data_IF_442016532137
#
_entry.id   IF_442016532137
#
_cell.length_a   1.000
_cell.length_b   1.000
_cell.length_c   1.000
_cell.angle_alpha   90.00
_cell.angle_beta   90.00
_cell.angle_gamma   90.00
#
_symmetry.space_group_name_H-M   'P 1'
#
loop_
_entity.id
_entity.type
_entity.pdbx_description
1 polymer ?
#
# COMPACT_ATOMS: atom_id res chain seq x y z
N UNK A 1 -31.53 -13.88 -3.20
CA UNK A 1 -31.81 -12.64 -2.67
C UNK A 1 -33.91 -11.98 -1.96
N UNK A 2 -34.21 -12.59 -2.69
CA UNK A 2 -35.65 -12.56 -2.37
C UNK A 2 -36.15 -13.33 -1.15
N UNK A 3 -35.65 -14.46 -0.48
CA UNK A 3 -35.95 -15.20 0.88
C UNK A 3 -35.08 -14.13 1.69
N UNK A 4 -33.71 -13.38 1.38
CA UNK A 4 -33.14 -12.55 2.67
C UNK A 4 -34.64 -10.90 3.04
N UNK A 5 -34.71 -10.66 1.36
CA UNK A 5 -35.63 -9.99 1.71
C UNK A 5 -36.83 -9.99 2.44
N UNK A 6 -37.68 -11.13 2.18
CA UNK A 6 -38.61 -11.65 2.86
C UNK A 6 -38.55 -12.25 4.08
N UNK A 7 -37.45 -12.57 4.45
CA UNK A 7 -36.86 -13.04 6.33
C UNK A 7 -36.76 -11.62 6.74
N UNK A 8 -36.40 -10.24 6.27
CA UNK A 8 -36.19 -9.22 6.77
C UNK A 8 -37.63 -8.51 6.84
N UNK A 9 -37.95 -8.50 6.16
CA UNK A 9 -39.75 -7.49 6.59
C UNK A 9 -40.24 -8.47 7.50
N UNK A 10 -40.47 -9.68 7.19
CA UNK A 10 -40.98 -10.61 8.45
C UNK A 10 -40.60 -10.29 9.72
N UNK A 11 -39.01 -10.30 9.85
CA UNK A 11 -38.30 -9.75 11.24
C UNK A 11 -38.80 -8.41 11.34
N UNK A 12 -39.11 -7.19 10.59
CA UNK A 12 -39.47 -5.90 10.42
C UNK A 12 -41.29 -5.91 11.04
N UNK A 13 -41.89 -6.76 10.58
CA UNK A 13 -43.54 -6.70 11.09
C UNK A 13 -43.35 -7.36 12.10
N UNK A 14 -42.94 -8.01 12.71
CA UNK A 14 -43.20 -9.03 14.04
C UNK A 14 -42.26 -8.18 14.93
N UNK A 15 -41.27 -7.28 14.97
CA UNK A 15 -40.63 -6.61 16.03
C UNK A 15 -40.96 -4.89 15.97
N UNK A 16 -41.42 -4.31 15.05
CA UNK A 16 -41.40 -3.22 14.92
C UNK A 16 -42.93 -2.66 15.06
N UNK A 17 -43.76 -3.39 13.83
CA UNK A 17 -45.49 -3.49 13.77
C UNK A 17 -45.95 -4.19 14.56
N UNK A 18 -45.27 -5.47 14.93
CA UNK A 18 -46.32 -6.54 16.01
C UNK A 18 -47.37 -7.18 14.65
N UNK A 19 -47.44 -7.05 13.70
CA UNK A 19 -48.29 -7.47 13.07
C UNK A 19 -48.07 -8.80 12.25
N UNK A 20 -47.01 -9.65 12.92
CA UNK A 20 -46.99 -10.91 12.53
C UNK A 20 -46.27 -11.47 14.08
N UNK A 21 -46.68 -13.06 14.37
CA UNK A 21 -46.01 -13.37 15.48
C UNK A 21 -44.88 -14.22 15.07
N UNK A 22 -44.80 -14.96 13.68
CA UNK A 22 -43.31 -15.78 13.77
C UNK A 22 -42.67 -15.13 12.15
N UNK A 23 -41.49 -15.69 11.38
CA UNK A 23 -41.38 -15.53 10.45
C UNK A 23 -40.77 -16.64 9.33
N UNK A 24 -41.62 -16.82 8.78
CA UNK A 24 -41.87 -18.43 7.89
C UNK A 24 -40.75 -18.78 7.37
N UNK A 25 -40.09 -17.41 7.13
CA UNK A 25 -38.44 -18.02 6.41
C UNK A 25 -37.63 -18.52 7.47
N UNK A 26 -37.53 -18.58 8.02
CA UNK A 26 -36.78 -19.34 10.01
C UNK A 26 -36.97 -21.17 9.62
N UNK A 27 -38.21 -21.29 8.79
CA UNK A 27 -38.55 -22.72 8.97
C UNK A 27 -37.89 -23.19 7.36
N UNK A 28 -37.58 -22.35 6.37
CA UNK A 28 -36.83 -22.88 4.99
C UNK A 28 -35.73 -22.82 4.81
N UNK A 29 -35.11 -23.81 4.15
CA UNK A 29 -33.69 -23.93 3.80
C UNK A 29 -33.25 -23.09 2.92
N UNK A 30 -32.58 -22.28 3.24
CA UNK A 30 -31.52 -20.95 2.29
C UNK A 30 -31.16 -21.68 1.27
N UNK A 31 -30.84 -21.38 -0.04
CA UNK A 31 -29.99 -21.44 -0.59
C UNK A 31 -28.31 -22.02 -0.18
N UNK A 32 -27.97 -22.38 -0.81
CA UNK A 32 -26.21 -22.47 -0.36
C UNK A 32 -26.01 -21.45 -0.82
N UNK A 33 -24.97 -21.04 -0.19
CA UNK A 33 -24.11 -19.61 -0.40
C UNK A 33 -23.27 -20.13 -1.23
N UNK A 34 -23.52 -19.24 -2.41
CA UNK A 34 -22.73 -19.45 -4.10
C UNK A 34 -21.14 -19.54 -3.40
N UNK A 35 -20.32 -21.08 -3.54
CA UNK A 35 -18.71 -20.40 -3.42
C UNK A 35 -18.21 -19.23 -4.25
N UNK A 36 -18.41 -17.52 -3.76
CA UNK A 36 -17.85 -16.91 -4.37
C UNK A 36 -16.62 -17.04 -5.69
N UNK A 37 -17.03 -15.97 -6.65
CA UNK A 37 -15.89 -16.03 -7.90
C UNK A 37 -14.29 -16.96 -7.84
N UNK A 38 -13.75 -17.65 -7.97
CA UNK A 38 -11.95 -18.03 -7.81
C UNK A 38 -11.43 -17.07 -9.19
N UNK A 39 -12.06 -16.65 -9.71
CA UNK A 39 -11.39 -16.39 -11.86
C UNK A 39 -10.66 -15.26 -11.40
N UNK A 40 -9.19 -16.20 -11.61
CA UNK A 40 -7.54 -15.04 -11.20
C UNK A 40 -7.33 -14.19 -12.76
N UNK A 41 -6.91 -12.85 -13.05
CA UNK A 41 -6.34 -12.68 -13.86
C UNK A 41 -5.06 -13.26 -14.69
N UNK A 42 -5.25 -13.76 -16.09
CA UNK A 42 -3.89 -14.53 -16.65
C UNK A 42 -2.66 -13.27 -17.33
N UNK A 43 -1.58 -13.56 -17.11
CA UNK A 43 -0.76 -12.93 -17.58
C UNK A 43 -0.82 -12.66 -18.99
N UNK A 44 -1.90 -13.81 -19.45
CA UNK A 44 -1.89 -13.74 -20.97
C UNK A 44 -2.82 -12.48 -21.11
N UNK A 45 -3.96 -12.08 -20.53
CA UNK A 45 -5.19 -11.45 -20.69
C UNK A 45 -4.38 -10.07 -19.97
N UNK A 46 -3.52 -10.00 -19.17
CA UNK A 46 -3.40 -8.77 -18.64
C UNK A 46 -2.08 -7.93 -19.54
N UNK A 47 -1.51 -8.46 -20.20
CA UNK A 47 -0.30 -8.07 -21.11
C UNK A 47 -1.50 -7.72 -22.42
N UNK A 48 -2.63 -8.52 -23.09
CA UNK A 48 -3.71 -8.30 -24.08
C UNK A 48 -4.32 -6.36 -23.73
N UNK A 49 -5.08 -6.64 -22.37
CA UNK A 49 -5.40 -5.81 -22.25
C UNK A 49 -4.47 -4.39 -21.95
N UNK A 50 -3.56 -4.47 -21.13
CA UNK A 50 -3.12 -3.44 -21.18
C UNK A 50 -2.13 -3.35 -22.48
N UNK A 51 -2.21 -3.92 -23.59
CA UNK A 51 -1.79 -3.26 -24.60
C UNK A 51 -2.90 -2.77 -25.99
N UNK A 52 -3.86 -3.30 -25.45
CA UNK A 52 -5.41 -2.70 -26.01
C UNK A 52 -5.42 -1.18 -25.22
N UNK A 53 -5.65 -0.96 -24.38
CA UNK A 53 -5.71 0.33 -23.30
C UNK A 53 -4.37 1.15 -24.02
N UNK A 54 -3.56 0.86 -24.03
CA UNK A 54 -2.14 1.73 -24.51
C UNK A 54 -2.39 2.14 -25.57
N UNK A 55 -3.01 1.95 -26.59
CA UNK A 55 -2.93 2.80 -27.78
C UNK A 55 -4.97 3.24 -27.98
N UNK A 56 -4.85 3.40 -27.44
CA UNK A 56 -6.72 4.03 -27.33
C UNK A 56 -7.35 4.47 -26.16
N UNK A 57 -7.05 4.44 -25.06
CA UNK A 57 -7.79 4.43 -23.65
C UNK A 57 -7.02 4.76 -22.31
N UNK A 58 -6.02 5.83 -22.21
CA UNK A 58 -5.07 6.16 -21.46
C UNK A 58 -5.44 6.18 -19.94
N UNK A 59 -6.64 6.48 -19.67
CA UNK A 59 -7.48 6.76 -18.34
C UNK A 59 -7.68 4.76 -18.20
N UNK A 60 -8.28 4.33 -19.18
CA UNK A 60 -8.77 2.73 -19.02
C UNK A 60 -7.53 2.20 -18.87
N UNK A 61 -6.67 2.29 -18.88
CA UNK A 61 -5.25 1.46 -18.86
C UNK A 61 -5.04 1.74 -17.21
N UNK A 62 -5.00 2.88 -17.14
CA UNK A 62 -4.41 3.61 -15.34
C UNK A 62 -5.58 3.17 -14.32
N UNK A 63 -6.76 2.89 -14.84
CA UNK A 63 -7.74 2.65 -13.96
C UNK A 63 -7.64 1.21 -13.75
N UNK A 64 -7.34 0.45 -14.57
CA UNK A 64 -6.89 -1.11 -15.06
C UNK A 64 -6.13 -1.53 -14.07
N UNK A 65 -4.46 -0.78 -14.26
CA UNK A 65 -3.15 -1.14 -13.42
C UNK A 65 -3.71 -0.69 -11.58
N UNK A 66 -4.62 0.70 -11.73
CA UNK A 66 -4.33 0.97 -10.10
C UNK A 66 -5.71 -0.41 -9.40
N UNK A 67 -6.97 -0.69 -9.88
CA UNK A 67 -7.41 -1.75 -9.48
C UNK A 67 -6.19 -3.19 -9.15
N UNK A 68 -5.12 -3.28 -9.75
CA UNK A 68 -4.40 -4.65 -9.96
C UNK A 68 -3.50 -4.25 -8.40
N UNK A 69 -2.85 -2.73 -8.25
CA UNK A 69 -1.77 -2.71 -7.44
C UNK A 69 -2.24 -2.22 -5.96
N UNK A 70 -3.74 -1.80 -6.21
CA UNK A 70 -4.11 -1.28 -4.68
C UNK A 70 -5.26 -2.06 -4.55
N UNK A 71 -5.71 -2.78 -4.72
CA UNK A 71 -7.12 -3.38 -4.67
C UNK A 71 -8.32 -2.84 -4.76
N UNK A 72 -8.41 -1.68 -4.98
CA UNK A 72 -9.56 -0.39 -4.81
C UNK A 72 -10.74 -1.28 -5.23
N UNK A 73 -12.03 -0.60 -5.19
CA UNK A 73 -13.06 -1.16 -5.82
C UNK A 73 -13.04 -0.25 -6.82
N UNK A 74 -14.10 -0.57 -7.70
CA UNK A 74 -14.30 0.17 -9.09
C UNK A 74 -14.86 1.39 -8.98
N UNK A 75 -15.88 1.46 -7.86
CA UNK A 75 -16.39 2.70 -7.26
C UNK A 75 -15.66 3.47 -6.77
N UNK A 76 -13.92 3.21 -5.99
CA UNK A 76 -13.11 3.49 -4.96
C UNK A 76 -12.58 4.39 -5.78
N UNK A 77 -11.78 3.93 -7.05
CA UNK A 77 -11.29 4.31 -8.59
C UNK A 77 -11.97 5.50 -8.72
N UNK A 78 -12.74 4.66 -9.39
CA UNK A 78 -13.91 6.43 -10.32
C UNK A 78 -13.59 7.38 -9.63
N UNK A 79 -14.08 7.36 -8.08
CA UNK A 79 -14.42 8.95 -7.65
C UNK A 79 -13.08 9.34 -6.70
N UNK A 80 -11.63 8.81 -7.29
CA UNK A 80 -10.27 9.61 -6.71
C UNK A 80 -10.50 11.04 -6.94
N UNK A 81 -9.73 11.93 -5.96
CA UNK A 81 -9.89 13.13 -6.51
C UNK A 81 -8.24 13.66 -6.05
N UNK A 82 -7.86 14.31 -7.18
CA UNK A 82 -6.38 14.78 -6.47
C UNK A 82 -6.12 15.32 -5.17
N UNK A 83 -7.23 15.83 -4.91
CA UNK A 83 -6.84 16.55 -3.25
C UNK A 83 -6.61 15.88 -2.24
N UNK A 84 -7.07 14.52 -2.59
CA UNK A 84 -6.83 13.08 -1.66
C UNK A 84 -6.06 12.50 -1.81
N UNK A 85 -4.72 12.90 -2.62
CA UNK A 85 -3.86 11.75 -2.70
C UNK A 85 -2.46 12.82 -2.42
N UNK A 86 -1.37 11.80 -1.73
CA UNK A 86 -0.69 12.22 -2.19
C UNK A 86 0.58 11.19 -2.34
N UNK A 87 1.20 11.92 -3.42
CA UNK A 87 1.99 11.13 -3.60
C UNK A 87 3.58 10.72 -3.41
N UNK A 88 3.52 11.76 -2.71
CA UNK A 88 5.18 11.70 -1.33
C UNK A 88 4.95 10.73 -0.64
N UNK A 89 4.15 10.88 0.42
CA UNK A 89 3.69 9.90 1.21
C UNK A 89 3.26 8.44 0.62
N UNK A 90 2.61 8.27 -0.20
CA UNK A 90 2.22 7.71 -1.43
C UNK A 90 1.30 6.87 -0.71
N UNK A 91 0.08 7.33 -0.45
CA UNK A 91 -1.24 7.26 -0.27
C UNK A 91 -1.87 8.02 -0.45
N UNK A 92 -3.49 7.18 -0.76
CA UNK A 92 -4.72 7.67 -1.13
C UNK A 92 -6.08 7.13 -0.24
N UNK A 93 -6.10 8.87 0.36
CA UNK A 93 -7.36 9.06 1.03
C UNK A 93 -8.63 8.29 0.45
N UNK A 94 -9.53 7.86 0.96
CA UNK A 94 -10.92 7.41 0.32
C UNK A 94 -11.68 7.92 1.37
N UNK A 95 -12.67 9.15 1.04
CA UNK A 95 -13.45 9.66 1.98
C UNK A 95 -14.49 8.90 2.38
N UNK A 96 -15.44 9.52 3.25
CA UNK A 96 -16.95 8.00 3.67
C UNK A 96 -17.45 8.19 2.48
N UNK A 97 -17.53 6.75 2.05
CA UNK A 97 -18.57 6.34 0.89
C UNK A 97 -19.64 5.91 1.61
N UNK A 98 -20.49 6.15 0.59
CA UNK A 98 -21.99 5.63 1.03
C UNK A 98 -22.30 4.27 1.54
N UNK A 99 -21.43 3.15 1.59
CA UNK A 99 -21.60 2.33 2.16
C UNK A 99 -20.38 1.79 2.75
N UNK A 100 -19.16 2.67 3.19
CA UNK A 100 -18.21 2.18 4.14
C UNK A 100 -17.21 3.28 4.75
N UNK A 101 -16.73 2.66 5.44
CA UNK A 101 -16.03 3.77 6.18
C UNK A 101 -14.69 4.27 5.76
N UNK A 102 -13.89 5.54 5.83
CA UNK A 102 -13.10 6.44 5.50
C UNK A 102 -12.09 5.15 6.02
N UNK A 103 -11.07 5.36 4.90
CA UNK A 103 -9.46 4.65 4.76
C UNK A 103 -8.60 5.14 4.05
N UNK A 104 -7.45 5.00 4.09
CA UNK A 104 -5.87 5.77 3.74
C UNK A 104 -5.88 3.85 2.97
N UNK A 105 -5.03 4.26 1.57
CA UNK A 105 -4.50 3.02 0.62
C UNK A 105 -3.45 3.46 0.29
N UNK A 106 -2.47 2.73 0.65
CA UNK A 106 -0.76 2.60 0.21
C UNK A 106 -0.73 2.53 -1.33
N UNK A 107 0.23 3.65 -1.52
CA UNK A 107 0.18 3.44 -3.02
C UNK A 107 1.69 2.76 -3.54
N UNK A 108 1.38 1.80 -3.88
CA UNK A 108 3.05 0.90 -4.69
C UNK A 108 3.82 1.80 -5.63
N UNK A 109 4.95 1.89 -5.41
CA UNK A 109 5.31 2.69 -6.60
C UNK A 109 5.02 2.79 -8.09
N UNK A 110 4.46 1.13 -8.69
CA UNK A 110 3.74 1.16 -10.09
C UNK A 110 2.53 1.76 -9.74
N UNK A 111 1.58 1.99 -8.95
CA UNK A 111 0.23 3.13 -8.88
C UNK A 111 0.74 4.25 -9.02
N UNK A 112 2.00 4.69 -8.17
CA UNK A 112 2.24 6.27 -8.26
C UNK A 112 2.64 6.76 -9.40
N UNK A 113 3.47 5.80 -9.98
CA UNK A 113 3.72 5.99 -11.39
C UNK A 113 2.22 6.14 -12.24
N UNK A 114 1.53 5.11 -12.07
CA UNK A 114 0.27 5.60 -12.90
C UNK A 114 -0.21 6.97 -12.99
N UNK A 115 -0.47 7.02 -11.51
CA UNK A 115 -0.89 8.49 -11.51
C UNK A 115 -0.06 9.35 -11.79
N UNK A 116 1.15 9.46 -11.55
CA UNK A 116 1.67 10.50 -11.63
C UNK A 116 2.06 10.62 -13.81
N UNK A 117 1.46 9.40 -14.36
CA UNK A 117 1.30 9.62 -15.58
C UNK A 117 0.06 9.80 -16.38
N UNK A 118 -0.88 9.81 -15.35
CA UNK A 118 -2.57 10.49 -15.88
C UNK A 118 -2.56 12.29 -15.50
N UNK A 119 -1.65 12.50 -14.25
CA UNK A 119 -1.71 13.43 -13.87
C UNK A 119 -0.97 14.55 -14.93
N UNK A 120 0.40 14.16 -15.85
CA UNK A 120 0.76 14.89 -17.08
C UNK A 120 -0.08 14.87 -18.17
N UNK A 121 -1.37 14.36 -18.37
CA UNK A 121 -2.26 14.24 -19.31
C UNK A 121 -3.32 15.56 -19.17
N UNK A 122 -3.23 15.59 -17.90
CA UNK A 122 -4.53 16.81 -17.14
C UNK A 122 -3.95 17.72 -16.50
N UNK A 123 -3.80 19.00 -16.80
CA UNK A 123 -3.19 20.15 -16.38
C UNK A 123 -3.19 20.67 -14.78
N UNK A 124 -4.60 19.96 -14.18
CA UNK A 124 -5.33 20.38 -12.74
C UNK A 124 -4.64 19.33 -11.87
N UNK A 125 -4.07 19.88 -10.71
CA UNK A 125 -3.96 19.04 -9.65
C UNK A 125 -5.19 18.88 -8.07
N UNK A 126 -6.27 19.38 -9.20
CA UNK A 126 -7.89 19.72 -8.53
C UNK A 126 -8.91 18.70 -9.14
N UNK A 127 -9.81 18.54 -8.68
CA UNK A 127 -10.95 17.47 -8.99
C UNK A 127 -10.50 15.80 -9.09
N UNK A 128 -11.94 15.48 -10.23
CA UNK A 128 -11.70 14.03 -10.24
C UNK A 128 -10.22 13.39 -10.95
N UNK A 129 -9.84 12.56 -11.07
CA UNK A 129 -8.76 11.92 -11.12
C UNK A 129 -9.09 10.87 -12.97
N UNK A 130 -10.52 10.85 -12.98
CA UNK A 130 -10.66 10.05 -13.92
C UNK A 130 -12.02 10.59 -14.66
N UNK A 131 -12.78 10.57 -15.93
CA UNK A 131 -13.89 10.85 -16.48
C UNK A 131 -14.91 10.13 -16.30
N UNK A 132 -14.43 9.18 -16.70
CA UNK A 132 -15.29 7.67 -16.33
C UNK A 132 -16.81 7.68 -15.63
N UNK A 133 -17.84 7.86 -16.19
CA UNK A 133 -19.17 7.21 -15.34
C UNK A 133 -19.01 5.88 -14.96
N UNK A 134 -19.35 5.28 -13.80
CA UNK A 134 -19.83 3.79 -13.30
C UNK A 134 -20.31 3.11 -15.16
N UNK A 135 -21.14 3.77 -15.70
CA UNK A 135 -21.65 2.96 -16.95
C UNK A 135 -21.11 2.99 -17.53
N UNK A 136 -20.46 4.11 -18.02
CA UNK A 136 -19.31 4.39 -19.01
C UNK A 136 -17.85 3.62 -18.86
N UNK A 137 -17.34 3.94 -18.34
CA UNK A 137 -16.18 2.31 -17.61
C UNK A 137 -17.16 0.86 -18.09
N UNK A 138 -18.12 0.18 -17.51
CA UNK A 138 -18.62 -0.94 -17.65
C UNK A 138 -18.83 -1.05 -19.31
N UNK A 139 -19.04 0.10 -19.84
CA UNK A 139 -19.57 -0.83 -21.09
C UNK A 139 -17.94 -0.44 -22.20
N UNK A 140 -16.78 0.31 -21.19
CA UNK A 140 -15.53 0.18 -21.91
C UNK A 140 -15.09 -0.94 -21.89
N UNK A 141 -14.98 -1.50 -20.52
CA UNK A 141 -14.51 -3.07 -20.27
C UNK A 141 -15.00 -3.94 -20.56
N UNK A 142 -16.65 -3.94 -21.24
CA UNK A 142 -17.16 -5.08 -21.97
C UNK A 142 -16.69 -5.15 -23.25
N UNK A 143 -16.61 -3.92 -23.97
CA UNK A 143 -15.85 -3.88 -25.27
C UNK A 143 -14.70 -4.70 -25.31
N UNK A 144 -13.76 -3.60 -24.00
CA UNK A 144 -12.22 -4.94 -24.24
C UNK A 144 -12.25 -6.00 -23.97
N UNK A 145 -12.77 -6.85 -23.38
CA UNK A 145 -12.79 -8.04 -23.20
C UNK A 145 -13.27 -8.78 -25.01
N UNK A 146 -14.63 -8.20 -25.03
CA UNK A 146 -15.42 -8.69 -26.27
C UNK A 146 -14.18 -8.56 -27.46
N UNK A 147 -13.59 -7.53 -27.40
CA UNK A 147 -12.14 -7.27 -28.57
C UNK A 147 -11.28 -8.14 -28.30
N UNK A 148 -11.27 -8.79 -27.12
CA UNK A 148 -9.75 -9.72 -26.73
C UNK A 148 -10.16 -11.47 -26.98
N UNK A 149 -11.47 -11.26 -27.67
CA UNK A 149 -12.31 -12.61 -26.71
C UNK A 149 -12.00 -13.52 -25.45
N UNK A 150 -11.82 -12.54 -24.60
CA UNK A 150 -11.60 -12.64 -23.04
C UNK A 150 -12.91 -13.29 -22.54
N UNK A 151 -13.24 -14.36 -22.01
CA UNK A 151 -14.69 -14.78 -21.53
C UNK A 151 -13.98 -14.72 -19.83
N UNK A 152 -15.55 -14.63 -18.81
CA UNK A 152 -15.61 -14.54 -17.78
C UNK A 152 -14.70 -13.89 -17.39
N UNK A 153 -14.69 -12.45 -17.32
CA UNK A 153 -13.48 -12.07 -16.58
C UNK A 153 -14.39 -10.44 -16.03
N UNK A 154 -14.63 -10.46 -14.93
CA UNK A 154 -15.18 -9.32 -14.42
C UNK A 154 -14.24 -7.95 -13.61
N UNK A 155 -14.64 -7.20 -14.07
CA UNK A 155 -13.28 -6.20 -13.07
C UNK A 155 -13.67 -6.58 -11.70
N UNK A 156 -14.50 -6.46 -11.10
CA UNK A 156 -14.32 -7.19 -9.78
C UNK A 156 -13.19 -8.23 -9.37
N UNK A 157 -13.10 -8.63 -10.72
CA UNK A 157 -11.94 -9.92 -10.09
C UNK A 157 -10.62 -9.56 -10.41
N UNK A 158 -10.07 -8.41 -10.87
CA UNK A 158 -9.15 -7.96 -10.43
C UNK A 158 -8.61 -7.52 -8.98
N UNK A 159 -9.96 -6.76 -8.18
CA UNK A 159 -9.51 -6.93 -6.77
C UNK A 159 -9.46 -7.89 -6.25
N UNK A 160 -9.86 -9.43 -6.92
CA UNK A 160 -9.84 -10.76 -6.13
C UNK A 160 -8.03 -10.81 -6.69
N UNK A 161 -7.66 -10.85 -7.90
CA UNK A 161 -6.54 -10.49 -8.23
C UNK A 161 -5.15 -9.88 -7.25
N UNK A 162 -5.47 -8.53 -7.40
CA UNK A 162 -4.86 -7.67 -6.27
C UNK A 162 -4.29 -7.77 -5.09
N UNK A 163 -5.71 -8.73 -4.22
CA UNK A 163 -5.25 -9.38 -2.72
C UNK A 163 -4.68 -10.65 -2.98
N UNK A 164 -5.01 -11.50 -3.95
CA UNK A 164 -4.55 -12.65 -4.30
C UNK A 164 -2.77 -12.73 -4.52
N UNK A 165 -2.48 -11.36 -5.14
CA UNK A 165 -0.73 -11.13 -5.12
C UNK A 165 -0.24 -10.14 -4.00
N UNK A 166 -1.06 -9.75 -3.12
CA UNK A 166 -0.63 -9.28 -1.95
C UNK A 166 0.11 -10.24 -0.97
N UNK A 167 -1.09 -10.80 -0.56
CA UNK A 167 -0.74 -12.50 0.08
C UNK A 167 0.56 -13.04 -0.96
N UNK A 168 0.60 -13.27 -1.93
CA UNK A 168 1.50 -13.96 -2.67
C UNK A 168 3.29 -13.06 -2.20
N UNK A 169 2.92 -11.76 -1.91
CA UNK A 169 4.48 -11.02 -2.21
C UNK A 169 5.06 -11.79 -0.25
N UNK A 170 4.21 -12.35 0.31
CA UNK A 170 5.17 -12.68 1.70
C UNK A 170 5.28 -12.13 2.70
N UNK A 171 5.35 -10.75 2.26
CA UNK A 171 6.10 -9.50 3.07
C UNK A 171 4.45 -9.09 4.78
N UNK A 172 3.19 -8.96 3.80
CA UNK A 172 2.44 -8.91 4.72
C UNK A 172 1.70 -9.65 5.36
N UNK A 173 0.90 -8.94 6.29
CA UNK A 173 0.22 -10.05 7.31
C UNK A 173 -1.18 -9.56 6.94
N UNK A 174 -2.41 -10.67 7.22
CA UNK A 174 -4.10 -10.78 6.96
C UNK A 174 -4.11 -9.52 7.27
N UNK A 175 -3.88 -9.04 8.42
CA UNK A 175 -4.69 -7.73 8.80
C UNK A 175 -4.21 -6.51 7.94
N UNK A 176 -2.81 -6.69 7.99
CA UNK A 176 -2.25 -5.45 7.09
C UNK A 176 -3.10 -5.71 5.10
N UNK A 177 -3.24 -6.63 4.62
CA UNK A 177 -3.55 -6.58 3.77
C UNK A 177 -5.56 -6.82 3.60
N UNK A 178 -6.00 -6.63 4.79
CA UNK A 178 -7.33 -6.51 5.14
C UNK A 178 -7.68 -4.84 5.04
N UNK A 179 -6.71 -4.33 5.35
CA UNK A 179 -6.80 -2.77 5.89
C UNK A 179 -6.43 -2.14 4.29
N UNK A 180 -5.84 -2.58 3.39
CA UNK A 180 -5.08 -2.38 2.27
C UNK A 180 -6.55 -2.26 1.63
N UNK A 181 -6.94 -3.49 1.67
CA UNK A 181 -8.59 -4.27 0.59
C UNK A 181 -9.18 -3.25 1.47
N UNK A 182 -9.56 -2.91 2.51
CA UNK A 182 -10.83 -2.99 3.54
C UNK A 182 -12.06 -3.28 3.64
N UNK A 183 -11.40 -4.92 4.25
CA UNK A 183 -12.04 -6.14 3.84
C UNK A 183 -12.90 -5.62 5.70
N UNK A 184 -14.24 -5.60 6.28
CA UNK A 184 -14.42 -5.28 7.27
C UNK A 184 -14.35 -7.01 7.85
N UNK A 185 -14.27 -8.19 7.36
CA UNK A 185 -14.79 -9.84 7.92
C UNK A 185 -13.53 -9.89 7.60
N UNK A 186 -12.99 -11.16 8.35
CA UNK A 186 -11.76 -11.64 8.21
C UNK A 186 -12.10 -12.91 7.29
N UNK A 187 -13.45 -13.47 7.44
CA UNK A 187 -14.36 -14.71 6.58
C UNK A 187 -13.81 -14.51 5.01
N UNK A 188 -13.83 -13.46 4.71
CA UNK A 188 -13.98 -12.63 3.25
C UNK A 188 -12.65 -12.90 2.60
N UNK A 189 -11.28 -13.01 3.36
CA UNK A 189 -9.96 -12.94 3.05
C UNK A 189 -9.13 -14.41 3.25
N UNK A 190 -10.03 -15.37 3.81
CA UNK A 190 -10.08 -16.91 4.33
C UNK A 190 -9.23 -17.88 3.12
N UNK A 191 -9.77 -17.23 1.73
CA UNK A 191 -9.83 -18.23 0.24
C UNK A 191 -8.56 -17.43 0.00
N UNK A 192 -7.88 -16.24 0.01
CA UNK A 192 -6.33 -16.23 -0.13
C UNK A 192 -5.52 -16.55 0.78
N UNK A 193 -5.90 -16.82 2.13
CA UNK A 193 -4.83 -17.35 2.97
C UNK A 193 -4.49 -18.87 2.83
N UNK A 194 -4.51 -19.89 1.55
CA UNK A 194 -4.25 -20.61 0.99
C UNK A 194 -2.40 -20.91 1.23
N UNK A 195 -2.10 -20.77 2.20
CA UNK A 195 -0.77 -20.56 3.00
C UNK A 195 0.13 -21.88 2.32
N UNK A 196 0.67 -22.12 0.91
CA UNK A 196 1.65 -22.86 0.52
C UNK A 196 2.18 -23.25 1.66
N UNK A 197 2.53 -24.56 2.36
CA UNK A 197 3.50 -24.77 3.46
C UNK A 197 4.78 -24.51 3.00
N UNK A 198 5.49 -24.39 1.70
CA UNK A 198 6.53 -23.72 0.92
C UNK A 198 6.84 -22.44 1.70
N UNK A 199 5.24 -21.72 1.40
CA UNK A 199 5.89 -20.23 2.06
C UNK A 199 6.07 -19.96 3.39
N UNK A 200 5.69 -20.88 4.32
CA UNK A 200 5.45 -21.04 5.61
C UNK A 200 7.25 -21.33 5.87
N UNK A 201 7.76 -22.39 5.37
CA UNK A 201 9.18 -22.74 5.34
C UNK A 201 10.07 -21.68 5.20
N UNK A 202 9.85 -21.19 3.93
CA UNK A 202 10.98 -20.13 3.49
C UNK A 202 10.45 -18.67 4.70
N UNK A 203 9.38 -18.23 5.62
CA UNK A 203 9.19 -17.59 6.10
C UNK A 203 9.95 -17.87 7.67
N UNK A 204 9.72 -19.11 8.00
CA UNK A 204 10.54 -20.12 9.27
C UNK A 204 11.83 -19.99 9.02
N UNK A 205 12.64 -20.24 7.99
CA UNK A 205 13.69 -20.28 7.58
C UNK A 205 14.40 -18.54 7.19
N UNK A 206 13.85 -17.81 6.87
CA UNK A 206 13.97 -16.06 7.13
C UNK A 206 14.58 -15.44 8.11
N UNK A 207 14.70 -16.61 9.20
CA UNK A 207 15.92 -16.37 10.45
C UNK A 207 17.43 -15.94 9.63
N UNK A 208 17.47 -16.10 8.48
CA UNK A 208 18.42 -15.39 7.84
C UNK A 208 18.41 -13.53 7.82
N UNK A 209 17.78 -13.14 8.11
CA UNK A 209 17.40 -11.44 8.42
C UNK A 209 17.93 -11.28 9.45
N UNK A 210 18.45 -11.21 10.30
CA UNK A 210 19.69 -11.25 11.41
C UNK A 210 20.45 -9.75 11.10
N UNK A 211 20.95 -10.06 9.64
CA UNK A 211 21.63 -8.98 8.93
C UNK A 211 20.28 -7.89 8.85
N UNK A 212 19.26 -7.76 8.45
CA UNK A 212 18.39 -6.48 8.87
C UNK A 212 18.31 -6.10 9.83
N UNK A 213 18.09 -6.97 10.86
CA UNK A 213 17.78 -6.22 12.31
C UNK A 213 19.11 -5.33 12.87
N UNK A 214 20.63 -6.08 11.87
CA UNK A 214 21.41 -5.00 12.53
C UNK A 214 21.23 -3.53 11.77
N UNK A 215 21.28 -3.57 10.49
CA UNK A 215 20.80 -1.78 9.93
C UNK A 215 19.61 -1.08 10.29
N UNK A 216 18.64 -1.62 11.57
CA UNK A 216 17.79 -0.84 12.09
C UNK A 216 18.68 0.05 13.41
N UNK A 217 19.99 -0.50 13.68
CA UNK A 217 20.99 -0.50 14.77
C UNK A 217 21.53 1.08 14.27
N UNK A 218 22.36 0.83 13.32
CA UNK A 218 22.95 1.97 12.35
C UNK A 218 22.30 2.76 11.66
N UNK A 219 22.14 3.84 12.83
CA UNK A 219 21.25 5.33 11.83
C UNK A 219 22.12 6.16 11.85
N UNK A 220 21.61 7.22 10.45
CA UNK A 220 22.48 8.38 10.18
C UNK A 220 22.23 9.42 11.41
N UNK A 221 23.53 9.89 11.71
CA UNK A 221 23.38 11.74 12.79
C UNK A 221 23.87 12.33 11.81
N UNK A 222 23.40 13.33 12.00
CA UNK A 222 23.94 14.88 11.51
C UNK A 222 25.15 15.50 12.92
N UNK A 223 26.34 15.42 11.92
CA UNK A 223 27.01 16.58 12.34
C UNK A 223 27.57 17.63 11.55
N UNK A 224 27.71 18.33 12.46
CA UNK A 224 28.21 20.03 12.55
C UNK A 224 29.92 20.20 11.55
N UNK A 225 30.28 20.54 10.90
CA UNK A 225 31.38 21.28 10.28
C UNK A 225 31.75 22.48 10.66
N UNK A 226 33.17 22.10 10.87
CA UNK A 226 34.51 23.25 11.68
C UNK A 226 35.44 23.30 10.64
N UNK A 227 35.92 24.78 9.89
CA UNK A 227 37.16 24.39 9.79
C UNK A 227 38.13 25.49 10.44
N UNK A 228 39.42 25.25 10.73
CA UNK A 228 40.22 26.39 11.68
C UNK A 228 41.25 25.64 11.48
N UNK A 229 42.73 26.84 10.62
CA UNK A 229 43.68 26.39 10.23
C UNK A 229 44.11 25.20 9.48
N UNK A 230 42.98 25.39 8.47
CA UNK A 230 43.36 24.14 7.19
C UNK A 230 42.91 22.17 7.56
N UNK A 231 42.21 22.40 9.40
CA UNK A 231 42.08 21.38 9.33
C UNK A 231 40.21 21.54 9.70
N UNK A 232 39.75 20.24 9.67
CA UNK A 232 37.93 20.07 9.23
C UNK A 232 37.60 19.29 10.39
N UNK A 233 36.75 19.79 11.41
CA UNK A 233 36.60 19.12 12.71
C UNK A 233 35.02 19.16 12.62
N UNK A 234 34.85 17.31 12.73
CA UNK A 234 33.19 17.02 12.35
C UNK A 234 32.61 16.58 13.90
N UNK A 235 31.65 17.21 14.26
CA UNK A 235 31.17 17.12 15.17
C UNK A 235 29.65 16.71 16.05
N UNK A 236 29.11 15.20 16.61
CA UNK A 236 27.66 15.10 16.28
C UNK A 236 27.12 15.94 17.41
N UNK A 237 26.58 16.62 17.16
CA UNK A 237 25.66 17.23 18.27
C UNK A 237 24.48 16.83 19.10
N UNK A 238 24.05 15.51 18.78
CA UNK A 238 23.68 14.68 19.32
C UNK A 238 24.38 13.52 20.58
N UNK A 239 25.89 13.81 20.69
CA UNK A 239 26.63 12.99 21.66
C UNK A 239 27.26 13.83 21.92
N UNK A 240 27.84 13.53 23.45
CA UNK A 240 28.55 14.12 24.14
C UNK A 240 30.18 13.75 23.65
N UNK A 241 30.80 14.24 23.74
CA UNK A 241 32.17 14.31 22.86
C UNK A 241 32.51 13.34 21.69
N UNK A 242 31.93 13.33 21.18
CA UNK A 242 31.91 12.80 19.85
C UNK A 242 32.15 14.02 18.40
N UNK A 243 33.23 13.83 18.34
CA UNK A 243 34.39 14.57 17.44
C UNK A 243 35.16 14.07 16.64
N UNK A 244 35.15 14.27 15.23
CA UNK A 244 36.96 13.72 14.34
C UNK A 244 37.11 14.89 13.97
N UNK A 245 38.88 15.08 13.83
CA UNK A 245 39.50 16.02 13.13
C UNK A 245 40.54 15.45 12.21
N UNK A 246 40.15 15.68 10.81
CA UNK A 246 41.18 15.29 9.99
C UNK A 246 41.64 16.77 8.72
N UNK A 247 42.88 16.17 7.90
CA UNK A 247 43.05 17.46 7.39
C UNK A 247 42.49 17.72 5.77
N UNK A 248 41.95 16.98 5.61
CA UNK A 248 40.68 16.39 4.39
C UNK A 248 39.12 16.39 4.68
N UNK A 249 38.72 16.93 3.92
CA UNK A 249 36.91 16.81 3.95
C UNK A 249 36.65 15.63 3.86
N UNK A 250 37.28 14.49 2.86
CA UNK A 250 36.46 13.37 2.81
C UNK A 250 37.33 12.38 3.51
N UNK A 251 38.44 12.54 4.55
CA UNK A 251 39.00 11.74 5.71
C UNK A 251 38.50 12.26 6.62
N UNK A 252 37.96 13.33 6.91
CA UNK A 252 37.06 13.60 8.21
C UNK A 252 35.70 13.16 7.97
N UNK A 253 34.75 12.95 7.11
CA UNK A 253 33.74 12.08 6.20
C UNK A 253 34.22 10.68 6.66
N UNK A 254 35.25 10.24 6.05
CA UNK A 254 35.35 8.83 6.77
C UNK A 254 35.37 8.37 7.94
N UNK A 255 36.45 9.22 8.67
CA UNK A 255 36.61 8.71 10.42
C UNK A 255 35.03 9.35 11.11
N UNK A 256 34.55 9.96 10.25
CA UNK A 256 33.38 10.38 11.15
C UNK A 256 32.28 9.57 11.30
N UNK A 257 32.39 8.75 9.72
CA UNK A 257 31.53 7.26 9.53
C UNK A 257 31.70 5.90 10.24
N UNK A 258 32.81 5.73 10.23
CA UNK A 258 33.68 4.80 11.36
C UNK A 258 33.42 5.16 12.40
N UNK A 259 33.80 6.08 13.18
CA UNK A 259 34.03 6.54 14.50
C UNK A 259 31.94 6.49 15.22
N UNK A 260 31.20 7.28 14.33
CA UNK A 260 29.98 6.78 14.56
C UNK A 260 29.27 5.23 14.52
N UNK A 261 30.11 4.54 13.78
CA UNK A 261 29.67 3.13 13.48
C UNK A 261 30.12 2.47 14.69
N UNK A 262 31.40 2.82 15.22
CA UNK A 262 32.05 2.26 16.57
C UNK A 262 31.18 2.76 17.86
N UNK A 263 30.64 4.19 17.57
CA UNK A 263 29.65 4.48 18.85
C UNK A 263 28.56 3.73 19.04
N UNK A 264 27.62 3.76 17.76
CA UNK A 264 26.35 2.97 17.94
C UNK A 264 26.68 1.12 18.24
N UNK A 265 27.62 0.40 17.55
CA UNK A 265 28.07 -0.77 17.86
C UNK A 265 28.19 -1.16 19.49
N UNK A 266 28.97 -0.11 20.31
CA UNK A 266 29.22 0.30 21.46
C UNK A 266 27.72 -0.24 22.51
N UNK A 267 27.22 1.00 22.29
CA UNK A 267 26.10 0.87 22.69
C UNK A 267 25.13 -0.13 22.74
N UNK A 268 24.90 -0.39 21.20
CA UNK A 268 24.07 -1.43 21.07
C UNK A 268 23.90 -3.31 21.78
N UNK A 269 25.46 -3.02 22.20
CA UNK A 269 26.38 -4.08 22.82
C UNK A 269 25.99 -3.73 24.37
N UNK A 270 26.01 -2.65 24.92
CA UNK A 270 25.63 -2.43 25.81
C UNK A 270 24.11 -2.45 26.66
N UNK A 271 23.08 -2.12 25.45
CA UNK A 271 21.63 -1.88 25.68
C UNK A 271 21.15 -0.88 25.89
N UNK A 272 22.44 0.52 25.35
CA UNK A 272 21.94 1.76 25.65
C UNK A 272 20.66 2.28 24.85
N UNK A 273 20.54 3.68 24.95
CA UNK A 273 19.15 3.32 24.14
C UNK A 273 19.88 5.24 23.39
N UNK A 274 20.12 5.32 22.30
CA UNK A 274 20.83 6.36 21.50
C UNK A 274 19.40 7.45 21.26
N UNK A 275 19.86 9.01 21.97
CA UNK A 275 18.79 9.93 21.31
C UNK A 275 18.79 9.82 19.81
N UNK A 276 17.29 10.37 19.36
CA UNK A 276 16.77 10.02 18.14
C UNK A 276 17.64 11.06 17.46
N UNK A 277 17.90 11.31 15.74
CA UNK A 277 18.60 12.06 15.53
C UNK A 277 18.09 13.24 15.26
N UNK A 278 19.16 14.12 15.34
CA UNK A 278 18.42 15.79 15.70
C UNK A 278 18.47 16.23 14.23
N UNK A 279 16.94 17.14 13.90
CA UNK A 279 16.60 18.24 12.71
C UNK A 279 17.56 18.38 11.93
N UNK A 280 17.78 18.06 10.50
CA UNK A 280 18.64 18.33 9.49
C UNK A 280 17.66 19.75 8.52
N UNK A 281 18.20 20.71 8.94
CA UNK A 281 17.79 21.97 8.56
C UNK A 281 17.91 21.82 6.98
N UNK A 282 17.15 22.26 5.79
CA UNK A 282 17.15 22.43 4.69
C UNK A 282 18.11 23.34 4.26
N UNK A 283 18.95 24.58 4.95
CA UNK A 283 19.02 25.70 4.31
C UNK A 283 20.78 25.58 5.65
N UNK A 284 21.13 24.75 6.63
CA UNK A 284 22.28 24.53 7.42
C UNK A 284 23.54 24.79 6.49
N UNK A 285 24.27 25.46 5.97
CA UNK A 285 25.52 25.03 5.21
C UNK A 285 26.83 24.31 6.07
N UNK A 286 26.59 24.17 7.10
CA UNK A 286 27.64 24.00 8.05
C UNK A 286 27.52 22.99 8.85
N UNK A 287 25.75 21.84 8.03
CA UNK A 287 25.52 20.58 8.97
C UNK A 287 25.72 19.15 7.57
N UNK A 288 26.02 17.97 8.29
CA UNK A 288 26.35 17.20 7.16
C UNK A 288 25.39 15.54 8.08
N UNK A 289 24.60 15.16 7.15
CA UNK A 289 24.43 13.15 7.60
C UNK A 289 25.38 12.82 7.46
N UNK A 290 25.82 12.39 8.33
CA UNK A 290 26.96 11.30 8.69
C UNK A 290 26.53 10.03 8.66
N UNK A 291 26.28 9.17 7.37
CA UNK A 291 25.94 7.18 7.37
C UNK A 291 27.08 6.89 8.12
N UNK A 292 26.92 5.63 9.10
CA UNK A 292 27.92 4.80 9.50
C UNK A 292 28.45 3.69 8.47
N UNK A 293 27.37 3.24 7.69
CA UNK A 293 27.30 2.28 6.28
C UNK A 293 27.79 3.20 5.27
#
# INVERSE_FOLDING_TARGET
LELALLSALYNLAKVEWGTCTSNPVEHVRKPAVSSGRVRRLTSQEERGLTRYFRGKKPELLAIFRLAIETAMRQGEILSLQWENIDLRLGIAHLPLTKNGSARDVPLSSKARLVLKEIGELGRDDTGSVFTYTSSGFKSAWRIALQSLSINDLHFHDLRHEAISRLFELGTLNVMEVAAISGHKSMNMLKRYTHLRATHLVSKLDARKKQAQKLTSIFIPYPADIYTYDGTITLKFSDFDGLEVTAATHDEALRNASVELLRFQAIAAKNGERLPPPGPVSVNSVNRLLISPL
#
